data_IF_993047559909
#
_entry.id   IF_993047559909
#
_cell.length_a   1.000
_cell.length_b   1.000
_cell.length_c   1.000
_cell.angle_alpha   90.00
_cell.angle_beta   90.00
_cell.angle_gamma   90.00
#
_symmetry.space_group_name_H-M   'P 1'
#
loop_
_entity.id
_entity.type
_entity.pdbx_description
1 polymer ?
#
# COMPACT_ATOMS: atom_id res chain seq x y z
N UNK A 1 -19.68 2.88 48.87
CA UNK A 1 -19.36 1.45 48.28
C UNK A 1 -19.93 1.64 46.55
N UNK A 2 -21.24 1.51 46.89
CA UNK A 2 -22.25 1.80 45.32
C UNK A 2 -21.59 2.60 44.30
N UNK A 3 -21.13 4.17 44.30
CA UNK A 3 -20.61 4.82 43.75
C UNK A 3 -19.01 4.68 42.83
N UNK A 4 -18.23 3.96 43.93
CA UNK A 4 -17.13 2.88 43.68
C UNK A 4 -17.14 2.16 42.28
N UNK A 5 -18.16 1.26 42.24
CA UNK A 5 -18.42 0.07 41.38
C UNK A 5 -19.05 0.48 40.09
N UNK A 6 -19.93 2.05 39.89
CA UNK A 6 -19.82 2.39 39.02
C UNK A 6 -18.67 3.28 37.90
N UNK A 7 -17.30 4.02 38.93
CA UNK A 7 -16.69 4.36 38.54
C UNK A 7 -15.49 3.37 37.42
N UNK A 8 -15.29 2.36 38.71
CA UNK A 8 -14.55 1.61 37.71
C UNK A 8 -14.99 0.56 36.52
N UNK A 9 -16.13 0.61 36.24
CA UNK A 9 -17.28 0.31 34.58
C UNK A 9 -17.06 1.17 34.00
N UNK A 10 -17.14 2.58 34.03
CA UNK A 10 -16.72 4.02 32.92
C UNK A 10 -15.13 4.09 32.57
N UNK A 11 -14.34 3.35 33.65
CA UNK A 11 -13.15 3.51 33.16
C UNK A 11 -12.63 2.47 32.05
N UNK A 12 -13.60 1.07 32.44
CA UNK A 12 -13.31 -0.03 31.11
C UNK A 12 -13.34 0.08 30.20
N UNK A 13 -13.89 0.94 29.62
CA UNK A 13 -14.91 1.56 28.08
C UNK A 13 -13.89 2.40 27.59
N UNK A 14 -12.88 3.31 28.03
CA UNK A 14 -11.56 3.80 26.87
C UNK A 14 -10.42 3.31 26.90
N UNK A 15 -10.47 1.58 26.67
CA UNK A 15 -9.44 0.95 25.81
C UNK A 15 -10.01 0.57 24.49
N UNK A 16 -10.17 2.38 23.74
CA UNK A 16 -10.26 2.13 22.31
C UNK A 16 -8.88 1.37 21.45
N UNK A 17 -9.21 0.31 21.11
CA UNK A 17 -8.29 -1.10 20.80
C UNK A 17 -7.65 -0.25 19.55
N UNK A 18 -6.32 0.18 19.61
CA UNK A 18 -5.33 0.23 19.27
C UNK A 18 -4.03 -0.22 18.71
N UNK A 19 -4.46 -1.29 19.27
CA UNK A 19 -3.64 -2.72 18.56
C UNK A 19 -3.57 -3.79 17.12
N UNK A 20 -3.26 -3.31 16.28
CA UNK A 20 -2.68 -4.39 15.88
C UNK A 20 -1.91 -5.69 16.33
N UNK A 21 -1.97 -6.23 16.84
CA UNK A 21 -0.94 -7.53 16.72
C UNK A 21 -0.07 -8.03 15.22
N UNK A 22 1.24 -7.42 15.72
CA UNK A 22 2.04 -7.60 14.17
C UNK A 22 1.60 -6.75 12.90
N UNK A 23 1.40 -6.21 13.35
CA UNK A 23 1.22 -4.58 12.17
C UNK A 23 2.45 -3.46 12.37
N UNK A 24 2.54 -2.67 11.45
CA UNK A 24 3.57 -1.68 11.42
C UNK A 24 2.70 -0.33 11.62
N UNK A 25 3.27 0.38 12.25
CA UNK A 25 2.34 1.82 12.49
C UNK A 25 3.57 3.36 11.88
N UNK A 26 2.88 3.67 10.92
CA UNK A 26 3.48 4.23 10.23
C UNK A 26 4.21 5.91 11.41
N UNK A 27 5.22 6.37 10.40
CA UNK A 27 6.12 6.80 11.35
C UNK A 27 5.40 8.42 10.90
N UNK A 28 4.16 8.29 9.91
CA UNK A 28 4.13 9.81 9.52
C UNK A 28 5.60 10.76 8.80
N UNK A 29 6.31 10.38 8.31
CA UNK A 29 7.26 10.91 7.31
C UNK A 29 6.96 10.63 6.53
N UNK A 30 6.80 11.13 5.01
CA UNK A 30 6.73 10.54 3.87
C UNK A 30 7.82 10.89 3.34
N UNK A 31 8.38 9.43 2.42
CA UNK A 31 9.19 9.71 1.55
C UNK A 31 9.08 9.16 0.19
N UNK A 32 9.80 9.52 -0.66
CA UNK A 32 9.27 9.57 -2.28
C UNK A 32 10.74 8.81 -2.38
N UNK A 33 10.64 7.40 -3.37
CA UNK A 33 11.21 6.41 -3.54
C UNK A 33 11.19 6.20 -5.08
N UNK A 34 12.06 6.00 -6.10
CA UNK A 34 11.80 5.78 -7.21
C UNK A 34 12.38 4.60 -7.55
N UNK A 35 12.01 3.85 -8.33
CA UNK A 35 12.55 2.10 -8.31
C UNK A 35 12.92 1.84 -9.77
N UNK A 36 13.85 1.83 -10.45
CA UNK A 36 14.59 1.24 -11.62
C UNK A 36 13.82 -0.08 -11.73
N UNK A 37 13.12 -0.39 -12.40
CA UNK A 37 12.93 -1.40 -13.10
C UNK A 37 12.56 -1.92 -14.78
N UNK A 38 13.19 -3.32 -14.44
CA UNK A 38 12.89 -3.61 -16.11
C UNK A 38 11.28 -4.10 -16.88
N UNK A 39 11.50 -4.12 -17.74
CA UNK A 39 10.27 -3.69 -18.75
C UNK A 39 9.24 -5.07 -18.16
N UNK A 40 7.94 -4.56 -18.58
CA UNK A 40 6.95 -5.52 -17.68
C UNK A 40 5.84 -5.05 -18.45
N UNK A 41 4.82 -6.03 -18.81
CA UNK A 41 3.31 -5.78 -19.37
C UNK A 41 2.56 -6.20 -18.52
N UNK A 42 2.87 -7.31 -17.59
CA UNK A 42 2.10 -7.46 -16.25
C UNK A 42 1.87 -6.18 -14.84
N UNK A 43 0.83 -6.46 -14.13
CA UNK A 43 1.21 -5.93 -13.16
C UNK A 43 0.36 -6.71 -12.01
N UNK A 44 0.78 -6.93 -11.07
CA UNK A 44 0.44 -7.75 -9.91
C UNK A 44 0.69 -6.53 -8.71
N UNK A 45 -0.17 -6.39 -7.75
CA UNK A 45 -0.37 -5.31 -7.09
C UNK A 45 -1.41 -6.35 -5.80
N UNK A 46 -0.41 -6.16 -4.58
CA UNK A 46 -1.39 -7.19 -3.20
C UNK A 46 -0.56 -6.35 -1.93
N UNK A 47 -1.74 -5.85 -0.98
CA UNK A 47 -1.82 -5.43 -0.19
C UNK A 47 -2.66 -4.47 0.14
N UNK A 48 -2.48 -2.89 0.35
CA UNK A 48 -3.21 -1.72 1.12
C UNK A 48 -2.54 -0.81 0.24
N UNK A 49 -2.35 -0.77 -0.65
CA UNK A 49 -1.85 0.24 -1.96
C UNK A 49 -3.08 1.23 -2.48
N UNK A 50 -2.96 2.84 -2.63
CA UNK A 50 -3.30 3.66 -3.10
C UNK A 50 -2.68 3.77 -4.97
N UNK A 51 -3.02 2.57 -5.81
CA UNK A 51 -2.38 2.62 -7.02
C UNK A 51 -2.75 3.89 -7.93
N UNK A 52 -2.02 4.45 -8.82
CA UNK A 52 -1.90 5.35 -9.56
C UNK A 52 -1.36 4.68 -10.95
N UNK A 53 -1.97 4.67 -12.02
CA UNK A 53 -1.76 3.82 -13.32
C UNK A 53 -1.76 4.79 -13.88
N UNK A 54 -0.30 5.19 -14.94
CA UNK A 54 -0.34 6.02 -16.41
C UNK A 54 -0.20 5.35 -17.57
N UNK A 55 -0.36 5.34 -18.31
CA UNK A 55 0.38 4.99 -19.96
C UNK A 55 1.27 5.86 -19.85
N UNK A 56 2.79 5.41 -20.45
CA UNK A 56 4.18 6.07 -20.96
C UNK A 56 4.65 5.34 -21.50
N UNK A 57 6.25 5.81 -22.51
CA UNK A 57 6.98 4.98 -22.92
C UNK A 57 8.16 4.54 -22.12
N UNK A 58 8.02 5.20 -21.06
CA UNK A 58 9.42 4.26 -20.44
C UNK A 58 9.38 3.28 -18.63
N UNK A 59 8.61 2.61 -18.58
CA UNK A 59 8.34 1.75 -17.64
C UNK A 59 8.87 1.99 -16.26
N UNK A 60 8.27 2.97 -15.62
CA UNK A 60 8.87 3.49 -14.08
C UNK A 60 7.67 3.32 -13.12
N UNK A 61 8.57 3.10 -11.69
CA UNK A 61 7.67 2.73 -10.60
C UNK A 61 8.48 4.00 -9.47
N UNK A 62 7.43 4.54 -8.54
CA UNK A 62 7.42 5.42 -7.57
C UNK A 62 6.74 5.08 -6.57
N UNK A 63 7.31 5.11 -5.25
CA UNK A 63 6.75 5.04 -3.87
C UNK A 63 6.64 6.19 -3.27
N UNK A 64 5.58 6.66 -2.82
CA UNK A 64 5.45 7.62 -1.92
C UNK A 64 4.80 6.94 -0.50
N UNK A 65 5.48 6.71 0.71
CA UNK A 65 4.89 6.00 1.54
C UNK A 65 5.94 6.62 3.18
N UNK A 66 5.27 6.26 4.19
CA UNK A 66 6.20 6.47 5.34
C UNK A 66 7.12 5.57 5.55
N UNK A 67 8.60 6.69 5.79
CA UNK A 67 9.89 6.10 5.03
C UNK A 67 9.81 4.52 6.39
N UNK A 68 9.52 4.75 7.72
CA UNK A 68 9.60 3.13 8.28
C UNK A 68 8.88 2.18 7.37
N UNK A 69 7.90 1.99 6.66
CA UNK A 69 7.66 0.75 6.03
C UNK A 69 8.27 0.53 4.62
N UNK A 70 8.61 1.27 3.68
CA UNK A 70 9.69 1.29 3.09
C UNK A 70 10.96 -0.14 2.76
N UNK A 71 11.07 -0.31 4.04
CA UNK A 71 11.71 -1.91 3.84
C UNK A 71 11.06 -3.08 3.96
N UNK A 72 9.49 -2.93 4.18
CA UNK A 72 8.77 -4.32 4.34
C UNK A 72 8.00 -3.95 2.86
N UNK A 73 8.46 -3.10 2.02
CA UNK A 73 7.74 -3.04 0.48
C UNK A 73 8.89 -3.85 -0.54
N UNK A 74 7.87 -4.93 -1.29
CA UNK A 74 8.90 -5.65 -2.06
C UNK A 74 8.12 -4.94 -3.50
N UNK A 75 9.28 -4.81 -4.54
CA UNK A 75 8.92 -4.51 -5.59
C UNK A 75 10.05 -5.15 -6.71
N UNK A 76 9.61 -5.76 -7.56
CA UNK A 76 10.75 -6.87 -8.37
C UNK A 76 9.51 -7.00 -9.59
N UNK A 77 10.38 -6.84 -10.76
CA UNK A 77 10.06 -7.03 -12.09
C UNK A 77 10.54 -8.74 -12.62
N UNK A 78 9.81 -9.82 -12.52
CA UNK A 78 9.85 -10.98 -13.35
C UNK A 78 9.29 -11.72 -13.79
N UNK A 79 9.71 -12.04 -14.96
CA UNK A 79 9.02 -12.84 -16.07
C UNK A 79 8.02 -12.39 -17.07
N UNK A 80 8.66 -10.57 -17.04
CA UNK A 80 7.64 -9.53 -17.68
C UNK A 80 6.12 -8.97 -16.59
N UNK A 81 6.25 -9.50 -15.62
CA UNK A 81 5.45 -9.08 -14.19
C UNK A 81 6.03 -8.46 -13.03
N UNK A 82 5.60 -7.10 -13.54
CA UNK A 82 5.64 -6.32 -11.71
C UNK A 82 5.07 -7.15 -10.79
N UNK A 83 5.57 -7.21 -9.54
CA UNK A 83 5.14 -7.75 -8.36
C UNK A 83 5.15 -6.50 -7.35
N UNK A 84 4.55 -5.98 -6.52
CA UNK A 84 4.22 -5.16 -5.39
C UNK A 84 3.34 -5.64 -4.73
N UNK A 85 4.43 -5.92 -3.19
CA UNK A 85 3.24 -6.62 -2.21
C UNK A 85 4.38 -5.94 -1.30
N UNK A 86 3.31 -6.14 0.51
CA UNK A 86 3.80 -5.29 1.57
C UNK A 86 3.85 -6.73 1.93
N UNK A 87 4.88 -6.76 3.21
CA UNK A 87 5.59 -8.28 3.87
C UNK A 87 4.81 -8.02 5.29
N UNK A 88 4.13 -7.12 5.37
CA UNK A 88 3.32 -6.81 6.76
C UNK A 88 2.91 -5.88 6.70
N UNK A 89 1.72 -6.68 7.31
CA UNK A 89 0.48 -5.50 7.81
C UNK A 89 0.68 -3.94 8.20
N UNK A 90 0.41 -2.84 7.56
CA UNK A 90 0.49 -1.56 8.13
C UNK A 90 -0.74 -0.69 8.86
N UNK A 91 -0.88 0.31 9.58
CA UNK A 91 -1.75 0.72 10.02
C UNK A 91 -1.42 2.24 10.66
N UNK A 92 -2.53 3.01 10.41
CA UNK A 92 -1.79 4.20 11.05
C UNK A 92 -0.92 5.17 10.10
N UNK A 93 -0.57 4.87 8.93
CA UNK A 93 0.43 5.48 8.42
C UNK A 93 -0.88 6.96 7.21
N UNK A 94 0.40 8.10 7.05
CA UNK A 94 0.50 8.49 6.30
C UNK A 94 0.27 8.94 5.12
N UNK A 95 0.84 7.80 4.37
CA UNK A 95 1.02 7.44 3.11
C UNK A 95 1.50 6.23 2.29
N UNK A 96 0.94 5.81 1.67
CA UNK A 96 1.16 4.18 0.89
C UNK A 96 0.55 4.31 -0.53
N UNK A 97 1.24 4.70 -0.87
CA UNK A 97 1.03 5.02 -2.56
C UNK A 97 1.84 4.45 -3.33
N UNK A 98 1.61 3.91 -4.62
CA UNK A 98 2.46 3.70 -5.50
C UNK A 98 2.10 4.30 -6.93
N UNK A 99 2.79 4.57 -7.91
CA UNK A 99 2.82 5.26 -9.16
C UNK A 99 3.56 4.41 -10.46
N UNK A 100 2.78 4.01 -10.89
CA UNK A 100 3.28 3.44 -12.16
C UNK A 100 3.15 3.84 -13.61
N UNK A 101 3.91 3.65 -13.99
CA UNK A 101 4.34 4.09 -15.70
C UNK A 101 4.20 2.85 -16.24
N UNK A 102 3.12 2.46 -17.37
CA UNK A 102 3.20 1.34 -18.10
C UNK A 102 3.14 1.60 -19.44
N UNK A 103 3.86 1.00 -20.31
CA UNK A 103 4.04 0.88 -21.55
C UNK A 103 2.87 0.26 -22.54
N UNK A 104 2.69 -0.95 -22.07
CA UNK A 104 1.55 -2.05 -22.65
C UNK A 104 1.27 -2.80 -21.47
N UNK A 105 -0.10 -3.09 -21.47
CA UNK A 105 -0.65 -3.74 -20.27
C UNK A 105 -1.49 -5.04 -20.72
N UNK A 106 -1.09 -6.28 -20.63
CA UNK A 106 -1.62 -7.66 -20.69
C UNK A 106 -2.33 -7.78 -19.97
N UNK A 107 -1.97 -7.75 -18.61
CA UNK A 107 -2.40 -8.46 -17.33
C UNK A 107 -2.71 -7.27 -15.57
N UNK A 108 -3.64 -7.20 -15.47
CA UNK A 108 -3.70 -6.46 -14.06
C UNK A 108 -4.56 -7.42 -13.50
N UNK A 109 -3.49 -7.68 -12.00
CA UNK A 109 -3.56 -8.23 -11.07
C UNK A 109 -3.64 -7.39 -9.43
N UNK A 110 -5.02 -7.95 -8.79
CA UNK A 110 -4.60 -6.54 -7.51
C UNK A 110 -5.36 -7.24 -6.77
N UNK A 111 -5.41 -7.45 -5.60
CA UNK A 111 -5.73 -8.08 -4.60
C UNK A 111 -5.64 -7.38 -3.39
N UNK A 112 -6.50 -7.79 -2.06
CA UNK A 112 -6.56 -7.02 -1.07
C UNK A 112 -7.35 -5.61 -0.75
N UNK A 113 -7.17 -4.75 0.12
CA UNK A 113 -7.51 -3.49 0.09
C UNK A 113 -6.86 -2.52 -0.91
N UNK A 114 -6.84 -3.10 -1.95
CA UNK A 114 -5.86 -2.03 -3.01
C UNK A 114 -6.73 -0.62 -4.04
N UNK A 115 -6.79 0.56 -3.67
CA UNK A 115 -7.48 1.46 -4.43
C UNK A 115 -6.80 1.67 -5.79
N UNK A 116 -7.48 1.50 -7.34
CA UNK A 116 -6.62 1.60 -8.50
C UNK A 116 -6.96 2.73 -8.96
N UNK A 117 -6.51 3.58 -9.09
CA UNK A 117 -6.77 4.60 -10.13
C UNK A 117 -5.81 5.20 -11.09
N UNK A 118 -6.60 4.86 -12.44
CA UNK A 118 -5.84 4.96 -13.98
C UNK A 118 -6.05 6.12 -14.56
N UNK A 119 -5.19 6.51 -14.91
CA UNK A 119 -5.09 8.09 -16.07
C UNK A 119 -6.22 8.28 -16.97
N UNK A 120 -6.24 6.85 -17.59
CA UNK A 120 -7.24 6.73 -18.53
C UNK A 120 -7.56 5.62 -18.95
N UNK A 121 -8.44 5.60 -19.59
CA UNK A 121 -9.46 4.06 -19.88
C UNK A 121 -8.29 3.29 -20.08
N UNK A 122 -8.67 2.04 -19.56
CA UNK A 122 -7.71 0.87 -19.57
C UNK A 122 -9.02 -0.06 -20.15
N UNK A 123 -8.37 -0.65 -21.75
CA UNK A 123 -9.21 -1.46 -22.09
C UNK A 123 -9.14 -3.16 -22.40
N UNK A 124 -9.95 -3.39 -22.62
CA UNK A 124 -9.56 -4.77 -22.42
C UNK A 124 -10.01 -5.32 -24.02
N UNK A 125 -9.53 -6.21 -24.69
CA UNK A 125 -9.70 -7.24 -26.44
C UNK A 125 -11.18 -7.89 -25.98
#
# INVERSE_FOLDING_TARGET
>A
MRNIIALLIAVSLLNGCEFMPNGIKGNGKVVNKEIEISAFNGIDVSGGFDVYLKKGSTPHVRLMVDENLLPHIKVASNNNMLKINTQKNFWKYKSLKVFITYQDLSVLDVSGGVDLIAEEKITSD
#
